data_IF_852088954241
#
_entry.id   IF_852088954241
#
_cell.length_a   1.000
_cell.length_b   1.000
_cell.length_c   1.000
_cell.angle_alpha   90.00
_cell.angle_beta   90.00
_cell.angle_gamma   90.00
#
_symmetry.space_group_name_H-M   'P 1'
#
loop_
_entity.id
_entity.type
_entity.pdbx_description
1 polymer ?
#
# COMPACT_ATOMS: atom_id res chain seq x y z
N UNK A 1 6.87 11.79 6.25
CA UNK A 1 8.04 12.11 5.18
C UNK A 1 7.18 13.53 4.63
N UNK A 2 8.24 14.75 5.57
CA UNK A 2 7.26 16.10 5.60
C UNK A 2 7.50 16.27 4.41
N UNK A 3 7.73 16.31 2.92
CA UNK A 3 7.19 16.84 2.09
C UNK A 3 5.74 16.20 1.88
N UNK A 4 5.80 14.67 1.61
CA UNK A 4 4.16 14.41 1.42
C UNK A 4 3.18 14.55 2.56
N UNK A 5 3.53 15.11 3.70
CA UNK A 5 2.39 15.67 5.12
C UNK A 5 2.72 17.76 4.80
N UNK A 6 3.11 18.01 4.22
CA UNK A 6 2.64 19.08 3.29
C UNK A 6 2.06 19.16 2.42
N UNK A 7 2.05 18.56 1.20
CA UNK A 7 1.16 17.81 0.08
C UNK A 7 -0.23 17.92 0.54
N UNK A 8 -0.32 17.13 1.94
CA UNK A 8 -1.40 16.37 2.00
C UNK A 8 -2.09 18.32 2.80
N UNK A 9 -1.31 18.86 3.65
CA UNK A 9 -1.72 19.36 4.34
C UNK A 9 -2.38 20.84 2.97
N UNK A 10 -1.66 21.07 1.80
CA UNK A 10 -2.02 22.25 0.89
C UNK A 10 -2.98 21.76 -0.37
N UNK A 11 -3.32 20.70 -0.31
CA UNK A 11 -3.98 19.85 -1.60
C UNK A 11 -4.69 19.07 -1.00
N UNK A 12 -4.62 18.48 0.20
CA UNK A 12 -5.43 17.08 0.73
C UNK A 12 -6.98 17.81 0.90
N UNK A 13 -8.78 17.35 0.66
CA UNK A 13 -9.61 17.73 0.70
C UNK A 13 -10.67 17.07 2.17
N UNK A 14 -10.72 17.48 3.07
CA UNK A 14 -11.03 16.90 4.19
C UNK A 14 -13.07 16.56 3.66
N UNK A 15 -13.38 15.23 3.83
CA UNK A 15 -15.08 15.25 3.39
C UNK A 15 -15.79 14.35 4.54
N UNK A 16 -16.06 14.92 5.35
CA UNK A 16 -16.42 14.77 6.75
C UNK A 16 -15.54 14.55 7.85
N UNK A 17 -15.46 12.95 8.81
CA UNK A 17 -14.65 13.37 9.82
C UNK A 17 -13.79 11.72 9.93
N UNK A 18 -13.88 11.17 8.38
CA UNK A 18 -12.95 10.04 8.45
C UNK A 18 -12.34 10.13 6.59
N UNK A 19 -12.73 11.06 5.93
CA UNK A 19 -12.94 10.87 4.49
C UNK A 19 -11.52 11.98 4.14
N UNK A 20 -10.16 11.50 3.12
CA UNK A 20 -9.11 12.39 3.02
C UNK A 20 -8.61 12.21 1.55
N UNK A 21 -9.43 13.29 0.89
CA UNK A 21 -9.45 13.24 -0.49
C UNK A 21 -7.84 13.79 -1.06
N UNK A 22 -6.93 13.03 -1.40
CA UNK A 22 -6.06 13.01 -2.14
C UNK A 22 -5.63 13.00 -3.37
N UNK A 23 -6.53 12.79 -4.22
CA UNK A 23 -7.12 12.20 -5.49
C UNK A 23 -6.05 13.60 -6.56
N UNK A 24 -6.07 14.83 -6.44
CA UNK A 24 -5.63 15.44 -7.04
C UNK A 24 -3.67 15.37 -7.09
N UNK A 25 -3.42 14.48 -6.47
CA UNK A 25 -1.81 14.47 -6.38
C UNK A 25 -1.33 12.70 -6.28
N UNK A 26 -2.56 11.67 -5.67
CA UNK A 26 -2.01 10.57 -4.93
C UNK A 26 -2.95 9.75 -6.15
N UNK A 27 -4.11 9.43 -5.87
CA UNK A 27 -4.95 8.31 -6.44
C UNK A 27 -5.67 8.45 -7.58
N UNK A 28 -5.77 9.26 -7.66
CA UNK A 28 -6.64 9.68 -9.37
C UNK A 28 -5.99 10.84 -10.23
N UNK A 29 -5.38 11.72 -9.94
CA UNK A 29 -3.99 12.57 -10.64
C UNK A 29 -3.13 11.89 -10.06
N UNK A 30 -1.73 11.57 -10.83
CA UNK A 30 -0.59 10.90 -10.14
C UNK A 30 0.21 12.26 -10.36
N UNK A 31 1.08 12.45 -8.86
CA UNK A 31 2.30 13.18 -9.30
C UNK A 31 3.41 12.58 -9.00
N UNK A 32 4.13 12.28 -10.21
CA UNK A 32 5.33 11.29 -10.49
C UNK A 32 6.63 11.99 -9.79
N UNK A 33 7.02 13.39 -9.75
CA UNK A 33 7.67 14.01 -9.14
C UNK A 33 7.77 13.70 -7.13
N UNK A 34 6.46 13.63 -6.91
CA UNK A 34 5.98 13.15 -5.90
C UNK A 34 6.18 11.90 -5.19
N UNK A 35 5.68 10.68 -5.79
CA UNK A 35 6.15 9.48 -6.06
C UNK A 35 7.74 8.98 -6.05
N UNK A 36 8.50 10.24 -7.23
CA UNK A 36 9.95 9.97 -7.08
C UNK A 36 10.43 10.05 -5.59
N UNK A 37 10.18 11.00 -4.83
CA UNK A 37 10.74 11.27 -3.50
C UNK A 37 10.02 10.49 -2.83
N UNK A 38 9.04 9.88 -2.91
CA UNK A 38 8.47 8.34 -1.77
C UNK A 38 9.01 7.18 -2.00
N UNK A 39 9.95 7.17 -3.58
CA UNK A 39 10.52 5.74 -4.18
C UNK A 39 11.76 6.04 -3.44
N UNK A 40 12.26 7.31 -3.59
CA UNK A 40 13.72 7.38 -3.09
C UNK A 40 13.83 7.31 -1.10
N UNK A 41 12.72 7.66 -0.32
CA UNK A 41 12.41 7.04 0.96
C UNK A 41 12.19 6.08 1.12
N UNK A 42 11.33 5.35 0.77
CA UNK A 42 10.86 3.68 0.62
C UNK A 42 12.31 2.90 -0.15
N UNK A 43 12.96 3.21 -0.52
CA UNK A 43 14.62 2.50 -0.61
C UNK A 43 15.68 2.74 0.41
N UNK A 44 15.94 3.81 1.06
CA UNK A 44 16.46 4.23 2.09
C UNK A 44 15.45 3.83 3.09
N UNK A 45 14.43 2.99 3.73
CA UNK A 45 14.11 2.51 4.52
C UNK A 45 14.15 1.18 4.58
N UNK A 46 14.06 0.76 3.12
CA UNK A 46 14.15 -0.95 2.97
C UNK A 46 15.55 -1.45 2.01
N UNK A 47 16.47 -0.34 2.01
CA UNK A 47 17.96 -0.69 1.53
C UNK A 47 18.63 -2.14 1.65
N UNK A 48 18.50 -2.14 2.51
CA UNK A 48 19.28 -3.59 3.16
C UNK A 48 18.44 -4.74 3.32
N UNK A 49 17.42 -5.01 3.09
CA UNK A 49 16.51 -5.59 3.40
C UNK A 49 16.04 -6.85 2.04
N UNK A 50 17.08 -6.82 0.91
CA UNK A 50 17.39 -7.76 -0.62
C UNK A 50 15.47 -7.94 -0.79
N UNK A 51 15.31 -6.82 -1.33
CA UNK A 51 13.82 -6.36 -2.45
C UNK A 51 13.84 -6.92 -3.17
N UNK A 52 13.40 -8.03 -3.68
CA UNK A 52 13.42 -8.87 -5.19
C UNK A 52 12.07 -8.50 -5.97
N UNK A 53 11.08 -8.00 -5.48
CA UNK A 53 9.83 -7.62 -6.22
C UNK A 53 8.85 -7.00 -4.96
N UNK A 54 8.23 -6.15 -5.95
CA UNK A 54 6.77 -5.10 -5.27
C UNK A 54 5.70 -5.76 -5.19
N UNK A 55 4.35 -6.06 -4.40
CA UNK A 55 3.34 -6.35 -4.50
C UNK A 55 2.75 -4.88 -4.17
N UNK A 56 2.14 -5.22 -4.65
CA UNK A 56 0.26 -3.90 -4.46
C UNK A 56 -0.77 -4.33 -4.98
N UNK A 57 -1.88 -3.47 -4.79
CA UNK A 57 -3.59 -4.06 -5.11
C UNK A 57 -3.95 -2.57 -6.06
N UNK A 58 -4.91 -3.49 -7.41
CA UNK A 58 -5.28 -2.13 -7.90
C UNK A 58 -6.27 -1.16 -7.20
N UNK A 59 -6.16 -0.22 -7.36
CA UNK A 59 -5.43 0.48 -8.36
C UNK A 59 -4.57 1.60 -8.20
N UNK A 60 -4.97 1.96 -7.01
CA UNK A 60 -4.12 3.39 -6.58
C UNK A 60 -2.61 3.46 -5.81
N UNK A 61 -2.23 2.28 -5.44
CA UNK A 61 -0.91 1.40 -5.22
C UNK A 61 0.54 1.42 -6.27
N UNK A 62 -0.84 0.74 -7.51
CA UNK A 62 0.35 0.73 -8.64
C UNK A 62 1.17 1.79 -9.28
N UNK A 63 0.48 3.22 -9.37
CA UNK A 63 1.41 4.42 -9.48
C UNK A 63 2.37 4.02 -8.91
N UNK A 64 2.77 4.26 -7.51
CA UNK A 64 3.71 4.56 -6.03
C UNK A 64 4.58 2.95 -6.49
N UNK A 65 3.62 1.73 -6.30
CA UNK A 65 4.93 0.95 -6.18
C UNK A 65 5.63 0.92 -8.02
N UNK A 66 5.32 1.15 -9.07
CA UNK A 66 6.14 1.25 -10.26
C UNK A 66 6.97 2.37 -10.00
N UNK A 67 6.87 3.60 -10.17
CA UNK A 67 7.81 4.65 -9.52
C UNK A 67 9.04 4.25 -8.52
N UNK A 68 8.55 3.55 -6.97
CA UNK A 68 9.58 3.34 -6.19
C UNK A 68 10.45 2.32 -6.44
N UNK A 69 9.48 1.10 -7.67
CA UNK A 69 10.29 -0.34 -8.27
C UNK A 69 11.94 0.05 -9.10
N UNK A 70 11.73 1.58 -9.97
CA UNK A 70 13.18 1.81 -10.63
C UNK A 70 14.13 1.91 -9.30
N UNK A 71 13.93 2.18 -8.30
CA UNK A 71 15.09 2.27 -7.20
C UNK A 71 15.46 1.51 -6.76
N UNK A 72 13.99 0.15 -6.52
CA UNK A 72 14.78 -1.10 -6.09
C UNK A 72 15.40 -1.70 -7.56
N UNK A 73 15.57 -1.44 -8.29
CA UNK A 73 15.39 -2.29 -9.52
C UNK A 73 15.12 -3.84 -9.58
N UNK A 74 13.81 -3.60 -9.26
CA UNK A 74 12.92 -4.96 -9.47
C UNK A 74 11.37 -5.17 -9.74
N UNK A 75 11.10 -5.97 -10.23
CA UNK A 75 9.31 -5.89 -11.25
C UNK A 75 8.43 -5.50 -9.88
N UNK A 76 7.02 -4.89 -10.36
CA UNK A 76 6.20 -5.01 -9.75
C UNK A 76 4.99 -5.97 -10.01
N UNK A 77 4.55 -6.74 -9.05
CA UNK A 77 3.09 -7.38 -9.43
C UNK A 77 1.97 -6.67 -8.82
N UNK A 78 0.87 -6.30 -8.91
CA UNK A 78 -0.54 -6.15 -8.63
C UNK A 78 -1.70 -7.13 -8.41
N UNK A 79 -1.85 -7.34 -6.97
CA UNK A 79 -2.93 -7.97 -6.86
C UNK A 79 -4.52 -7.68 -7.33
N UNK A 80 -5.52 -8.17 -7.81
CA UNK A 80 -6.73 -7.79 -9.21
C UNK A 80 -7.82 -8.27 -8.19
N UNK A 81 -8.61 -7.39 -7.83
CA UNK A 81 -9.86 -7.59 -7.49
C UNK A 81 -10.92 -8.06 -8.25
N UNK A 82 -11.40 -9.21 -8.28
CA UNK A 82 -12.00 -10.97 -8.69
C UNK A 82 -11.18 -11.14 -9.94
N UNK A 83 -11.35 -12.43 -10.52
CA UNK A 83 -10.82 -13.17 -11.53
C UNK A 83 -11.08 -12.66 -12.82
N UNK A 84 -10.53 -11.88 -13.82
CA UNK A 84 -10.55 -11.57 -15.00
C UNK A 84 -10.41 -13.29 -16.21
N UNK A 85 -11.12 -13.42 -16.57
CA UNK A 85 -10.89 -14.38 -17.95
C UNK A 85 -9.69 -14.60 -18.46
N UNK A 86 -8.70 -13.04 -18.13
CA UNK A 86 -7.17 -12.88 -18.99
C UNK A 86 -6.05 -13.34 -17.59
N UNK A 87 -6.35 -14.09 -16.50
CA UNK A 87 -5.27 -14.93 -15.97
C UNK A 87 -5.14 -16.31 -16.21
N UNK A 88 -4.40 -16.17 -16.64
CA UNK A 88 -3.58 -17.58 -17.11
C UNK A 88 -3.08 -18.38 -16.52
N UNK A 89 -3.77 -19.95 -16.06
CA UNK A 89 -3.02 -20.59 -14.81
C UNK A 89 -3.75 -20.75 -13.28
N UNK A 90 -2.81 -21.19 -12.51
CA UNK A 90 -3.28 -20.80 -11.04
C UNK A 90 -3.08 -19.73 -10.41
N UNK A 91 -3.83 -19.39 -9.09
CA UNK A 91 -3.76 -18.44 -8.87
C UNK A 91 -3.67 -18.30 -7.17
N UNK A 92 -2.90 -17.49 -6.80
CA UNK A 92 -3.01 -17.48 -4.91
C UNK A 92 -4.53 -16.48 -4.99
N UNK A 93 -5.04 -17.25 -3.88
CA UNK A 93 -6.46 -15.98 -3.52
C UNK A 93 -6.25 -15.62 -2.34
N UNK A 94 -6.84 -14.59 -1.64
CA UNK A 94 -7.24 -13.83 -0.57
C UNK A 94 -8.33 -13.07 -0.09
N UNK A 95 -9.18 -13.73 0.46
CA UNK A 95 -10.52 -12.39 0.81
C UNK A 95 -9.96 -11.37 1.55
N UNK A 96 -10.58 -10.25 1.13
CA UNK A 96 -10.61 -8.94 1.32
C UNK A 96 -12.07 -7.99 1.83
N UNK A 97 -11.75 -7.84 2.95
CA UNK A 97 -13.56 -6.97 3.55
C UNK A 97 -13.16 -5.55 2.94
N UNK A 98 -13.96 -5.13 2.18
CA UNK A 98 -14.44 -3.62 2.30
C UNK A 98 -14.83 -2.53 3.08
N UNK A 99 -14.29 -2.51 3.97
CA UNK A 99 -15.24 -1.87 5.13
C UNK A 99 -16.03 -0.30 4.37
N UNK A 100 -15.49 -0.04 3.79
CA UNK A 100 -16.63 1.31 2.63
C UNK A 100 -17.73 0.90 2.05
N UNK A 101 -17.90 -0.76 2.19
CA UNK A 101 -18.71 -1.21 1.34
C UNK A 101 -19.70 -2.52 2.02
N UNK A 102 -19.51 -2.65 2.92
CA UNK A 102 -19.32 -3.95 3.58
C UNK A 102 -19.46 -5.22 3.03
N UNK A 103 -18.56 -4.80 1.46
CA UNK A 103 -18.68 -6.43 0.57
C UNK A 103 -17.17 -6.98 1.15
N UNK A 104 -17.47 -8.57 1.18
CA UNK A 104 -16.36 -9.07 0.91
C UNK A 104 -15.13 -9.50 -0.83
N UNK A 105 -14.69 -8.95 -1.13
CA UNK A 105 -14.07 -9.56 -2.60
C UNK A 105 -12.87 -10.35 -2.72
N UNK A 106 -12.60 -10.96 -3.48
CA UNK A 106 -11.26 -12.02 -3.89
C UNK A 106 -10.16 -11.03 -4.41
N UNK A 107 -8.82 -11.13 -3.60
CA UNK A 107 -7.65 -10.29 -4.55
C UNK A 107 -6.61 -11.96 -5.11
N UNK A 108 -6.63 -12.29 -6.18
CA UNK A 108 -5.66 -12.83 -6.77
C UNK A 108 -4.65 -12.23 -7.69
N UNK A 109 -3.79 -13.13 -7.19
CA UNK A 109 -2.29 -13.30 -8.23
C UNK A 109 -1.46 -14.54 -9.18
N UNK A 110 -1.43 -13.94 -9.92
CA UNK A 110 -1.09 -15.45 -10.49
C UNK A 110 0.37 -16.09 -10.53
N UNK A 111 0.30 -17.56 -9.83
CA UNK A 111 0.94 -18.46 -8.95
C UNK A 111 2.71 -17.95 -9.75
N UNK A 112 2.39 -17.79 -11.14
CA UNK A 112 3.85 -17.53 -11.87
C UNK A 112 4.65 -16.45 -11.69
N UNK A 113 4.12 -15.46 -10.89
CA UNK A 113 4.32 -14.27 -11.23
C UNK A 113 5.01 -13.82 -9.67
N UNK A 114 4.67 -14.49 -8.43
CA UNK A 114 4.73 -14.97 -7.13
C UNK A 114 5.49 -15.83 -6.46
N UNK A 115 6.78 -15.75 -6.19
CA UNK A 115 7.59 -17.81 -6.33
C UNK A 115 7.81 -17.45 -4.70
N UNK A 116 8.44 -18.60 -4.10
CA UNK A 116 8.84 -18.70 -3.06
C UNK A 116 10.10 -18.28 -2.28
N UNK A 117 11.33 -18.09 -3.88
CA UNK A 117 12.63 -17.32 -3.32
C UNK A 117 11.91 -15.69 -3.18
N UNK A 118 11.24 -15.38 -4.22
CA UNK A 118 10.93 -13.72 -3.62
C UNK A 118 10.91 -13.22 -2.48
N UNK A 119 11.68 -11.91 -2.63
CA UNK A 119 11.65 -11.20 -1.25
C UNK A 119 10.90 -9.84 -0.87
N UNK A 120 9.43 -9.80 -0.95
CA UNK A 120 8.31 -9.12 -1.51
C UNK A 120 8.49 -8.03 -0.66
N UNK A 121 8.64 -6.53 -0.77
CA UNK A 121 7.62 -5.34 -0.19
C UNK A 121 6.41 -5.27 -0.66
N UNK A 122 5.53 -5.14 0.30
CA UNK A 122 4.12 -4.48 -0.23
C UNK A 122 4.16 -2.63 -0.12
N UNK A 123 4.02 -2.48 -0.95
CA UNK A 123 3.75 -0.80 -1.56
C UNK A 123 2.26 -0.40 -1.59
N UNK A 124 1.59 0.20 -0.99
CA UNK A 124 0.03 0.89 -1.00
C UNK A 124 -0.10 2.29 -0.66
N UNK A 125 -1.13 2.58 -1.02
CA UNK A 125 -1.55 3.87 -1.12
C UNK A 125 -2.17 4.61 0.22
N UNK A 126 -2.76 4.02 0.98
CA UNK A 126 -3.59 4.02 2.16
C UNK A 126 -3.48 2.75 2.90
N UNK A 127 -3.55 3.22 4.46
CA UNK A 127 -3.27 1.88 5.66
C UNK A 127 -4.28 2.58 6.23
N UNK A 128 -5.52 2.14 6.52
CA UNK A 128 -6.92 2.46 6.87
C UNK A 128 -6.86 1.12 8.05
N UNK A 129 -7.89 0.03 8.07
CA UNK A 129 -8.36 -0.86 8.90
C UNK A 129 -7.46 -1.92 8.75
N UNK A 130 -6.26 -1.79 7.66
CA UNK A 130 -5.83 -3.25 7.67
C UNK A 130 -6.19 -4.30 6.34
N UNK A 131 -7.17 -4.41 6.21
CA UNK A 131 -8.13 -5.65 5.67
C UNK A 131 -7.24 -5.44 4.55
N UNK A 132 -6.91 -4.95 3.35
CA UNK A 132 -6.29 -5.05 1.96
C UNK A 132 -4.70 -5.28 2.05
N UNK A 133 -4.57 -4.67 3.10
CA UNK A 133 -2.64 -5.39 3.63
C UNK A 133 -2.77 -6.71 3.74
N UNK A 134 -3.63 -7.12 4.96
CA UNK A 134 -3.62 -8.23 5.34
C UNK A 134 -4.03 -9.39 4.15
N UNK A 135 -4.77 -9.12 3.10
CA UNK A 135 -5.00 -9.61 2.29
C UNK A 135 -4.24 -9.58 1.31
N UNK A 136 -3.11 -8.71 1.18
CA UNK A 136 -1.85 -9.33 0.62
C UNK A 136 -0.64 -10.37 1.08
N UNK A 137 -0.39 -9.91 2.84
CA UNK A 137 0.31 -10.31 3.72
C UNK A 137 -0.08 -11.99 3.22
N UNK A 138 -1.44 -12.43 2.96
CA UNK A 138 -1.55 -13.51 2.57
C UNK A 138 -1.47 -14.52 1.90
N UNK A 139 -1.08 -13.66 0.40
CA UNK A 139 -0.52 -13.68 -0.79
C UNK A 139 0.81 -14.21 -1.08
N UNK A 140 1.24 -13.86 0.02
CA UNK A 140 2.77 -13.73 -0.04
C UNK A 140 3.45 -14.99 0.78
N UNK A 141 2.77 -15.25 2.19
CA UNK A 141 2.70 -16.32 2.91
C UNK A 141 2.03 -17.44 1.75
N UNK A 142 0.88 -17.73 1.08
CA UNK A 142 0.80 -18.87 0.06
C UNK A 142 1.63 -19.04 -0.63
N UNK A 143 2.14 -18.42 -0.98
CA UNK A 143 3.75 -18.28 -2.11
C UNK A 143 4.90 -19.16 -1.43
N UNK A 144 4.61 -19.09 -0.51
CA UNK A 144 6.11 -19.43 0.65
C UNK A 144 7.05 -18.33 -0.10
N UNK A 145 6.86 -17.24 -0.02
CA UNK A 145 8.00 -16.42 -0.37
C UNK A 145 8.10 -15.30 1.02
N UNK A 146 9.05 -14.52 0.79
CA UNK A 146 9.66 -13.84 2.08
C UNK A 146 9.02 -12.43 2.34
N UNK A 147 8.16 -11.95 3.50
CA UNK A 147 7.45 -10.79 3.57
C UNK A 147 9.26 -9.79 4.02
N UNK A 148 9.41 -9.13 3.76
CA UNK A 148 10.13 -8.09 3.79
C UNK A 148 9.41 -6.91 4.51
N UNK A 149 8.41 -6.16 4.32
CA UNK A 149 7.80 -5.65 5.03
C UNK A 149 6.64 -4.94 3.98
N UNK A 150 5.87 -3.55 5.11
CA UNK A 150 4.94 -2.69 4.04
C UNK A 150 5.09 -1.34 3.75
N UNK A 151 5.27 -0.75 2.94
CA UNK A 151 5.96 0.50 2.88
C UNK A 151 4.14 1.46 2.14
N UNK A 152 3.81 2.29 3.21
CA UNK A 152 2.49 2.84 2.79
C UNK A 152 2.48 4.22 2.78
N UNK A 153 1.73 4.99 1.83
CA UNK A 153 2.12 6.33 1.76
C UNK A 153 1.86 7.29 2.92
N UNK A 154 0.13 6.53 3.38
CA UNK A 154 -0.45 7.47 4.29
C UNK A 154 -1.30 6.49 4.85
N UNK A 155 -0.43 6.39 6.45
CA UNK A 155 -1.13 5.36 7.43
C UNK A 155 -2.41 6.82 7.96
N UNK A 156 -3.77 6.21 8.29
CA UNK A 156 -4.71 6.85 9.56
C UNK A 156 -4.40 6.17 10.78
N UNK A 157 -3.26 6.63 11.13
CA UNK A 157 -2.84 6.04 12.87
C UNK A 157 -3.98 5.89 13.99
N UNK A 158 -5.26 6.73 13.65
CA UNK A 158 -6.19 6.69 14.60
C UNK A 158 -7.07 5.17 14.38
N UNK A 159 -6.87 4.55 13.47
CA UNK A 159 -7.44 3.71 12.74
C UNK A 159 -6.68 2.12 13.45
N UNK A 160 -6.89 1.27 13.54
CA UNK A 160 -6.35 -0.24 14.05
C UNK A 160 -5.46 -0.99 13.33
N UNK A 161 -5.73 -0.22 11.77
CA UNK A 161 -4.82 -1.18 10.70
C UNK A 161 -3.20 -1.38 11.12
N UNK A 162 -2.70 -0.10 11.05
CA UNK A 162 -1.49 -0.39 11.38
C UNK A 162 -0.89 -0.58 12.63
N UNK A 163 -1.84 -0.87 13.85
CA UNK A 163 -1.24 -1.97 14.77
C UNK A 163 -1.44 -3.20 14.79
N UNK A 164 -2.41 -3.30 14.13
CA UNK A 164 -2.87 -4.83 13.89
C UNK A 164 -1.48 -5.80 13.17
N UNK A 165 -1.25 -4.96 11.99
CA UNK A 165 -0.14 -5.38 11.13
C UNK A 165 0.98 -5.64 11.77
N UNK A 166 1.53 -4.49 12.35
CA UNK A 166 2.67 -4.39 13.06
C UNK A 166 2.92 -5.21 14.21
N UNK A 167 1.46 -5.55 14.97
CA UNK A 167 1.23 -6.87 15.94
C UNK A 167 1.00 -8.06 15.50
N UNK A 168 1.36 -8.45 14.31
CA UNK A 168 1.85 -10.18 12.93
C UNK A 168 3.26 -10.03 13.23
N UNK A 169 3.48 -9.09 13.60
CA UNK A 169 5.11 -9.08 13.38
C UNK A 169 5.55 -8.28 12.18
N UNK A 170 4.86 -7.72 11.10
CA UNK A 170 4.96 -7.12 10.07
C UNK A 170 5.80 -5.75 9.81
N UNK A 171 6.54 -5.34 9.57
CA UNK A 171 7.60 -4.03 9.93
C UNK A 171 6.61 -3.40 8.34
N UNK A 172 6.12 -2.51 8.92
CA UNK A 172 5.07 -1.41 8.52
C UNK A 172 5.63 0.27 8.91
N UNK A 173 6.44 0.62 7.53
CA UNK A 173 6.81 1.92 7.33
C UNK A 173 5.72 2.77 6.78
N UNK A 174 5.29 4.06 7.08
CA UNK A 174 4.25 4.97 6.77
C UNK A 174 4.94 6.32 6.39
N UNK A 175 4.79 6.80 5.31
CA UNK A 175 5.72 8.14 4.98
C UNK A 175 4.74 9.15 5.39
N UNK A 176 3.38 9.09 5.66
CA UNK A 176 2.72 9.99 6.56
C UNK A 176 1.55 9.72 7.09
N UNK A 177 1.80 9.74 8.56
CA UNK A 177 0.90 8.81 9.81
C UNK A 177 0.27 9.85 10.06
N UNK A 178 -1.05 10.12 10.01
CA UNK A 178 -2.07 11.07 10.83
C UNK A 178 -2.42 10.13 12.15
N UNK A 179 -2.41 11.17 12.61
CA UNK A 179 -2.41 11.14 14.22
C UNK A 179 -4.03 11.50 14.23
N UNK A 180 -4.63 12.59 14.03
CA UNK A 180 -5.94 12.74 13.65
C UNK A 180 -6.23 13.62 12.76
N UNK A 181 -7.55 13.88 12.30
CA UNK A 181 -8.36 15.18 10.96
C UNK A 181 -9.86 15.01 11.19
N UNK A 182 -10.19 15.85 10.96
CA UNK A 182 -11.31 17.00 10.79
C UNK A 182 -11.37 18.13 10.20
N UNK A 183 -12.42 18.60 9.83
CA UNK A 183 -12.74 19.87 8.78
C UNK A 183 -12.37 20.88 9.63
N UNK A 184 -12.44 20.97 10.68
CA UNK A 184 -12.41 22.44 11.61
C UNK A 184 -10.90 22.00 11.97
N UNK A 185 -9.84 21.72 12.40
CA UNK A 185 -8.90 21.13 12.41
C UNK A 185 -7.80 21.07 11.66
N UNK A 186 -8.12 20.59 10.35
CA UNK A 186 -7.33 19.92 9.22
C UNK A 186 -6.63 18.14 9.42
N UNK A 187 -5.57 18.22 9.29
CA UNK A 187 -4.71 16.98 9.43
C UNK A 187 -4.06 17.35 10.50
N UNK A 188 -3.80 16.90 11.72
CA UNK A 188 -2.39 16.36 12.18
C UNK A 188 -1.71 15.37 12.23
N UNK A 189 -0.17 15.32 12.22
CA UNK A 189 0.22 14.72 11.70
C UNK A 189 1.23 13.76 13.37
N UNK A 190 1.85 12.33 13.01
CA UNK A 190 2.40 11.84 14.63
C UNK A 190 3.74 12.31 14.26
#
# INVERSE_FOLDING_TARGET
MKLLEQRIQEDGVMEGEDVLKVDSFLNHQMDVKLFQEMGKEFLRLYKDCGVTKILTIEASGIGIACVAAQFFDCPVIFAKKNKTKNIAGDVYTSKVESFTHGKVYDIIVAKQFLLPEDRVLIIDDFLANGSALQGLITLVRDAGATLVGAGIAVEKAFQPGGDLIRGMGVRVESLAKIKSMSVENGVEFC
#
